data_IF_252288776032
#
_entry.id   IF_252288776032
#
_cell.length_a   1.000
_cell.length_b   1.000
_cell.length_c   1.000
_cell.angle_alpha   90.00
_cell.angle_beta   90.00
_cell.angle_gamma   90.00
#
_symmetry.space_group_name_H-M   'P 1'
#
loop_
_entity.id
_entity.type
_entity.pdbx_description
1 polymer ?
#
# COMPACT_ATOMS: atom_id res chain seq x y z
N UNK A 1 52.35 -32.50 -5.08
CA UNK A 1 52.98 -33.33 -4.31
C UNK A 1 52.55 -33.27 -3.19
N UNK A 2 51.38 -33.91 -1.92
CA UNK A 2 51.42 -35.26 -2.10
C UNK A 2 49.50 -34.97 -1.55
N UNK A 3 48.34 -35.91 -1.58
CA UNK A 3 47.75 -36.54 -2.34
C UNK A 3 46.34 -36.44 -1.35
N UNK A 4 45.21 -36.98 -2.34
CA UNK A 4 43.86 -37.61 -1.62
C UNK A 4 43.99 -38.50 -0.45
N UNK A 5 42.77 -38.67 0.11
CA UNK A 5 41.39 -39.54 -0.37
C UNK A 5 40.84 -39.09 -0.47
N UNK A 6 39.28 -39.54 -1.56
CA UNK A 6 38.78 -40.93 -1.70
C UNK A 6 37.48 -41.10 -0.65
N UNK A 7 36.20 -41.14 -1.24
CA UNK A 7 35.35 -41.71 -0.97
C UNK A 7 34.92 -41.94 0.38
N UNK A 8 33.50 -42.59 0.74
CA UNK A 8 31.99 -42.45 0.55
C UNK A 8 31.12 -42.13 1.25
N UNK A 9 29.78 -42.03 0.39
CA UNK A 9 28.93 -43.39 0.87
C UNK A 9 27.17 -42.23 0.76
N UNK A 10 26.73 -42.98 -0.37
CA UNK A 10 25.21 -42.36 -0.23
C UNK A 10 24.55 -42.89 0.81
N UNK A 11 23.54 -42.05 1.86
CA UNK A 11 22.20 -42.57 2.17
C UNK A 11 21.49 -41.46 2.13
N UNK A 12 19.69 -41.95 1.79
CA UNK A 12 18.79 -41.29 1.28
C UNK A 12 18.16 -41.15 1.82
N UNK A 13 17.68 -39.97 2.65
CA UNK A 13 16.69 -39.38 3.47
C UNK A 13 15.45 -39.91 2.68
N UNK A 14 14.39 -41.06 4.18
CA UNK A 14 13.21 -41.04 3.90
C UNK A 14 12.13 -40.23 4.43
N UNK A 15 11.50 -40.05 3.62
CA UNK A 15 10.10 -39.57 3.86
C UNK A 15 9.49 -38.59 4.30
N UNK A 16 9.32 -37.69 3.61
CA UNK A 16 7.42 -37.18 3.25
C UNK A 16 6.80 -37.43 4.53
N UNK A 17 6.77 -36.30 5.78
CA UNK A 17 5.68 -35.72 5.99
C UNK A 17 6.08 -34.53 6.46
N UNK A 18 5.72 -33.24 6.59
CA UNK A 18 6.04 -31.94 6.83
C UNK A 18 5.10 -31.63 6.53
N UNK A 19 3.84 -31.51 7.58
CA UNK A 19 2.76 -30.59 7.47
C UNK A 19 2.85 -29.44 7.51
N UNK A 20 2.07 -28.48 6.67
CA UNK A 20 2.27 -27.49 6.77
C UNK A 20 1.97 -27.00 7.99
N UNK A 21 2.95 -26.08 8.43
CA UNK A 21 2.93 -25.57 9.54
C UNK A 21 1.85 -24.32 9.24
N UNK A 22 0.62 -24.07 9.30
CA UNK A 22 0.03 -22.81 9.44
C UNK A 22 0.30 -22.31 10.60
N UNK A 23 1.79 -21.61 9.95
CA UNK A 23 2.21 -20.04 10.87
C UNK A 23 1.57 -18.97 9.94
N UNK A 24 0.34 -18.32 9.69
CA UNK A 24 -0.34 -17.40 8.82
C UNK A 24 -1.59 -16.85 9.41
N UNK A 25 -1.48 -16.38 10.71
CA UNK A 25 -2.18 -15.21 11.09
C UNK A 25 -1.97 -13.69 10.39
N UNK A 26 -1.85 -13.91 9.24
CA UNK A 26 -1.85 -13.53 7.66
C UNK A 26 -2.80 -11.69 8.16
N UNK A 27 -2.74 -11.04 9.32
CA UNK A 27 -3.17 -9.77 9.47
C UNK A 27 -2.59 -8.86 8.78
N UNK A 28 -2.74 -8.83 7.29
CA UNK A 28 -2.18 -7.71 6.41
C UNK A 28 -2.07 -6.36 7.47
N UNK A 29 -0.60 -5.39 7.28
CA UNK A 29 -1.03 -4.21 8.02
C UNK A 29 -1.50 -3.54 7.00
N UNK A 30 -2.28 -2.59 7.90
CA UNK A 30 -3.59 -1.64 7.15
C UNK A 30 -2.87 -0.63 6.36
N UNK A 31 -3.65 -0.40 5.21
CA UNK A 31 -2.90 0.63 4.04
C UNK A 31 -3.01 1.62 4.41
N UNK A 32 -2.45 2.80 3.76
CA UNK A 32 -2.63 4.40 4.14
C UNK A 32 -4.10 4.59 3.49
N UNK A 33 -4.70 4.15 2.60
CA UNK A 33 -6.37 4.28 2.07
C UNK A 33 -7.24 3.43 3.41
N UNK A 34 -7.08 2.32 4.24
CA UNK A 34 -7.41 2.38 5.18
C UNK A 34 -7.62 2.99 6.72
N UNK A 35 -6.57 3.52 6.42
CA UNK A 35 -6.03 4.22 7.69
C UNK A 35 -6.98 5.99 7.30
N UNK A 36 -7.36 6.07 6.07
CA UNK A 36 -8.07 7.30 6.06
C UNK A 36 -9.45 6.96 6.05
N UNK A 37 -10.04 5.44 5.86
CA UNK A 37 -11.73 5.15 6.08
C UNK A 37 -11.60 5.19 7.64
N UNK A 38 -10.76 4.82 8.20
CA UNK A 38 -10.81 4.91 10.03
C UNK A 38 -10.74 6.55 10.32
N UNK A 39 -10.38 7.23 9.99
CA UNK A 39 -10.49 8.62 10.36
C UNK A 39 -11.33 9.60 9.95
N UNK A 40 -12.24 9.13 8.66
CA UNK A 40 -13.16 9.46 7.88
C UNK A 40 -14.21 9.08 9.06
N UNK A 41 -14.51 7.73 9.33
CA UNK A 41 -15.78 6.66 10.51
C UNK A 41 -15.59 7.80 11.90
N UNK A 42 -14.61 7.69 12.30
CA UNK A 42 -13.99 8.33 13.68
C UNK A 42 -14.59 10.26 13.45
N UNK A 43 -14.33 10.80 12.55
CA UNK A 43 -14.36 12.40 12.63
C UNK A 43 -13.98 13.02 11.22
N UNK A 44 -15.11 12.80 10.36
CA UNK A 44 -14.62 13.21 9.25
C UNK A 44 -15.04 14.46 8.81
N UNK A 45 -15.34 15.21 9.64
CA UNK A 45 -15.44 16.86 9.85
C UNK A 45 -14.10 17.56 10.16
N UNK A 46 -13.40 16.62 10.71
CA UNK A 46 -12.10 17.28 11.45
C UNK A 46 -10.81 17.33 10.41
N UNK A 47 -10.15 18.38 10.48
CA UNK A 47 -9.27 19.07 9.52
C UNK A 47 -8.22 18.02 9.32
N UNK A 48 -8.13 17.76 8.11
CA UNK A 48 -7.21 16.38 7.50
C UNK A 48 -6.29 17.25 6.63
N UNK A 49 -6.21 17.90 6.10
CA UNK A 49 -5.21 19.00 5.67
C UNK A 49 -5.56 20.29 5.66
N UNK A 50 -4.41 21.35 6.10
CA UNK A 50 -4.06 22.96 6.09
C UNK A 50 -3.38 23.05 5.27
N UNK A 51 -3.42 23.70 4.10
CA UNK A 51 -2.78 25.02 3.76
C UNK A 51 -2.46 26.21 4.11
N UNK A 52 -1.27 26.75 3.76
CA UNK A 52 -1.19 28.08 3.83
C UNK A 52 -1.65 28.89 3.25
N UNK A 53 -2.32 30.00 3.26
CA UNK A 53 -3.53 30.97 3.12
C UNK A 53 -5.09 30.70 3.40
N UNK A 54 -4.94 29.44 4.78
CA UNK A 54 -5.94 29.39 5.53
C UNK A 54 -7.35 27.97 4.32
N UNK A 55 -6.69 27.81 3.89
CA UNK A 55 -7.92 26.66 2.74
C UNK A 55 -7.43 25.41 3.91
N UNK A 56 -8.66 25.02 4.63
CA UNK A 56 -8.69 23.37 5.70
C UNK A 56 -9.59 22.42 4.53
N UNK A 57 -9.17 21.51 4.39
CA UNK A 57 -10.18 20.35 3.99
C UNK A 57 -10.15 19.28 5.09
N UNK A 58 -11.09 18.65 5.34
CA UNK A 58 -11.85 17.91 6.03
C UNK A 58 -11.43 16.19 5.80
N UNK A 59 -11.46 15.44 6.13
CA UNK A 59 -11.47 14.20 6.12
C UNK A 59 -12.50 13.64 5.26
N UNK A 60 -13.53 14.18 5.02
CA UNK A 60 -14.69 13.79 4.43
C UNK A 60 -14.77 14.42 3.05
N UNK A 61 -13.97 15.83 2.89
CA UNK A 61 -13.81 16.40 1.61
C UNK A 61 -12.43 15.84 0.76
N UNK A 62 -11.52 15.48 1.45
CA UNK A 62 -10.38 14.56 1.31
C UNK A 62 -10.47 13.31 0.96
N UNK A 63 -11.23 12.25 1.38
CA UNK A 63 -11.41 11.54 0.46
C UNK A 63 -12.96 11.78 -0.47
N UNK A 64 -13.77 12.32 -0.58
CA UNK A 64 -14.34 12.56 -1.84
C UNK A 64 -13.96 12.91 -2.94
N UNK A 65 -13.15 13.65 -2.96
CA UNK A 65 -12.11 14.39 -4.13
C UNK A 65 -11.18 13.10 -4.28
N UNK A 66 -10.37 12.89 -3.25
CA UNK A 66 -9.37 11.56 -3.75
C UNK A 66 -10.28 10.47 -4.58
N UNK A 67 -11.64 9.65 -3.87
CA UNK A 67 -12.38 9.42 -4.75
C UNK A 67 -13.32 9.51 -6.45
N UNK A 68 -13.48 10.67 -6.44
CA UNK A 68 -13.80 11.41 -7.44
C UNK A 68 -12.29 11.51 -8.47
N UNK A 69 -11.26 11.85 -8.17
CA UNK A 69 -10.16 11.45 -9.08
C UNK A 69 -9.38 10.41 -9.29
N UNK A 70 -9.62 9.14 -8.38
CA UNK A 70 -8.97 8.01 -8.53
C UNK A 70 -9.78 7.34 -9.62
N UNK A 71 -11.51 7.44 -9.55
CA UNK A 71 -12.36 7.09 -10.71
C UNK A 71 -11.86 7.63 -11.88
N UNK A 72 -11.80 9.02 -12.22
CA UNK A 72 -10.99 9.49 -12.98
C UNK A 72 -9.91 8.73 -13.87
N UNK A 73 -8.88 8.66 -13.16
CA UNK A 73 -7.65 8.06 -13.35
C UNK A 73 -7.90 6.10 -13.81
N UNK A 74 -8.31 5.76 -13.27
CA UNK A 74 -8.94 4.43 -13.81
C UNK A 74 -10.31 4.39 -15.10
N UNK A 75 -10.96 5.54 -15.17
CA UNK A 75 -11.56 5.41 -16.73
C UNK A 75 -10.51 6.28 -17.34
N UNK A 76 -9.40 6.85 -17.33
CA UNK A 76 -8.23 6.84 -18.04
C UNK A 76 -7.46 5.56 -18.31
N UNK A 77 -7.63 4.53 -17.60
CA UNK A 77 -6.68 3.50 -18.08
C UNK A 77 -5.67 2.78 -16.94
N UNK A 78 -5.46 3.88 -15.39
CA UNK A 78 -4.75 3.71 -15.07
C UNK A 78 -5.46 2.45 -13.68
N UNK A 79 -4.24 1.85 -13.18
CA UNK A 79 -4.49 0.23 -12.62
C UNK A 79 -3.46 0.15 -12.09
N UNK A 80 -3.56 -1.12 -11.14
CA UNK A 80 -2.55 -1.55 -10.21
C UNK A 80 -1.21 -1.61 -10.87
N UNK A 81 -0.12 -1.23 -10.31
CA UNK A 81 1.60 -1.33 -11.04
C UNK A 81 1.71 -0.53 -11.99
N UNK A 82 0.98 0.57 -12.16
CA UNK A 82 0.80 1.60 -13.30
C UNK A 82 1.72 3.09 -12.28
N UNK A 83 2.05 3.89 -13.05
CA UNK A 83 2.66 4.77 -12.93
C UNK A 83 2.34 6.18 -13.12
N UNK A 84 2.00 7.09 -11.89
CA UNK A 84 1.07 8.48 -12.30
C UNK A 84 1.94 9.63 -11.79
N UNK A 85 2.38 10.50 -12.45
CA UNK A 85 3.19 11.69 -12.19
C UNK A 85 1.95 12.60 -11.69
N UNK A 86 2.37 13.30 -10.64
CA UNK A 86 1.49 14.49 -10.02
C UNK A 86 2.94 15.48 -9.50
N UNK A 87 2.49 16.97 -10.53
CA UNK A 87 3.00 18.06 -10.87
C UNK A 87 2.17 18.91 -10.50
N UNK A 88 2.31 19.65 -9.29
CA UNK A 88 1.44 20.77 -8.62
C UNK A 88 2.55 21.66 -7.64
N UNK A 89 2.37 22.79 -7.09
CA UNK A 89 2.22 23.51 -6.43
C UNK A 89 2.36 23.30 -5.31
N UNK A 90 2.42 24.09 -4.40
CA UNK A 90 2.31 23.67 -2.41
C UNK A 90 0.33 24.47 -2.86
N UNK A 91 -0.85 23.24 -2.73
CA UNK A 91 -1.77 23.26 -2.33
C UNK A 91 -2.57 21.61 -1.73
N UNK A 92 -4.10 21.74 -1.72
CA UNK A 92 -4.21 20.58 -0.93
C UNK A 92 -4.47 19.69 -1.92
N UNK A 93 -4.69 20.16 -3.75
CA UNK A 93 -4.83 19.30 -4.35
C UNK A 93 -3.45 18.07 -4.78
N UNK A 94 -2.29 18.59 -4.29
CA UNK A 94 -1.08 17.49 -4.19
C UNK A 94 -1.05 16.08 -3.05
N UNK A 95 -2.07 16.76 -2.00
CA UNK A 95 -2.73 15.41 -1.31
C UNK A 95 -3.51 14.43 -1.40
N UNK A 96 -4.81 14.90 -1.87
CA UNK A 96 -5.61 14.80 -2.78
C UNK A 96 -5.18 13.93 -3.86
N UNK A 97 -4.09 14.26 -4.71
CA UNK A 97 -3.66 13.42 -6.18
C UNK A 97 -2.74 12.12 -5.23
N UNK A 98 -1.87 12.24 -4.30
CA UNK A 98 -1.52 11.23 -3.82
C UNK A 98 -2.12 10.61 -3.29
N UNK A 99 -3.41 10.33 -2.64
CA UNK A 99 -4.56 9.59 -1.87
C UNK A 99 -5.64 8.83 -3.28
N UNK A 100 -5.40 9.87 -4.34
CA UNK A 100 -5.71 9.36 -5.14
C UNK A 100 -5.59 8.04 -5.82
N UNK A 101 -4.05 8.30 -6.14
CA UNK A 101 -3.27 7.07 -6.69
C UNK A 101 -3.19 5.78 -5.85
N UNK A 102 -2.88 6.10 -4.60
CA UNK A 102 -3.25 4.55 -3.48
C UNK A 102 -4.71 4.30 -3.67
N UNK A 103 -5.60 4.87 -4.45
CA UNK A 103 -6.60 4.19 -4.20
C UNK A 103 -6.97 2.97 -5.44
#
# INVERSE_FOLDING_TARGET
MNPSPAEATGSAHPADSAAPTATGSANPAPTVTDLLEHSLARGGEDPAVIVDGGETLSYERLCALSGALARRLAAAGVGPGARVAVLADRCAWQVIAAVAVLR
#
